data_IF_567175676249
#
_entry.id   IF_567175676249
#
_cell.length_a   1.000
_cell.length_b   1.000
_cell.length_c   1.000
_cell.angle_alpha   90.00
_cell.angle_beta   90.00
_cell.angle_gamma   90.00
#
_symmetry.space_group_name_H-M   'P 1'
#
loop_
_entity.id
_entity.type
_entity.pdbx_description
1 polymer ?
#
# COMPACT_ATOMS: atom_id res chain seq x y z
N UNK A 1 19.53 -66.72 -73.36
CA UNK A 1 19.61 -65.69 -74.58
C UNK A 1 19.46 -64.83 -74.36
N UNK A 2 20.35 -63.61 -74.70
CA UNK A 2 20.41 -62.16 -73.86
C UNK A 2 20.74 -61.85 -72.48
N UNK A 3 21.99 -61.37 -71.71
CA UNK A 3 22.69 -60.66 -72.27
C UNK A 3 22.70 -59.33 -71.14
N UNK A 4 23.68 -59.27 -70.61
CA UNK A 4 24.78 -58.13 -70.02
C UNK A 4 23.52 -57.31 -68.62
N UNK A 5 23.98 -56.34 -67.94
CA UNK A 5 25.07 -56.30 -66.90
C UNK A 5 25.29 -56.10 -65.80
N UNK A 6 26.48 -56.40 -64.66
CA UNK A 6 27.26 -55.51 -64.71
C UNK A 6 26.83 -54.36 -63.30
N UNK A 7 27.34 -53.93 -62.36
CA UNK A 7 28.71 -54.18 -61.59
C UNK A 7 28.79 -54.09 -60.11
N UNK A 8 29.34 -55.05 -59.42
CA UNK A 8 30.71 -55.13 -58.38
C UNK A 8 31.34 -54.28 -57.60
N UNK A 9 31.47 -55.11 -56.24
CA UNK A 9 31.55 -54.66 -55.16
C UNK A 9 33.42 -55.30 -55.52
N UNK A 10 34.66 -54.18 -55.47
CA UNK A 10 35.68 -54.30 -55.19
C UNK A 10 36.46 -53.05 -54.45
N UNK A 11 37.08 -53.99 -53.03
CA UNK A 11 37.71 -53.89 -52.19
C UNK A 11 39.64 -53.95 -53.12
N UNK A 12 40.35 -52.59 -52.50
CA UNK A 12 41.98 -52.99 -52.82
C UNK A 12 42.04 -51.25 -52.39
N UNK A 13 42.93 -50.74 -51.59
CA UNK A 13 44.15 -51.72 -51.52
C UNK A 13 45.02 -52.09 -49.69
N UNK A 14 45.27 -53.16 -50.06
CA UNK A 14 46.41 -53.62 -48.43
C UNK A 14 47.81 -53.43 -48.63
N UNK A 15 48.60 -53.10 -47.83
CA UNK A 15 49.60 -53.38 -47.51
C UNK A 15 50.06 -53.09 -46.04
N UNK A 16 51.12 -53.75 -45.28
CA UNK A 16 51.74 -54.78 -45.19
C UNK A 16 51.85 -55.77 -44.11
N UNK A 17 52.11 -57.09 -43.86
CA UNK A 17 52.62 -58.21 -43.00
C UNK A 17 53.53 -57.59 -41.95
N UNK A 18 53.47 -58.34 -40.89
CA UNK A 18 54.34 -59.07 -40.57
C UNK A 18 54.90 -59.16 -39.01
N UNK A 19 54.70 -60.51 -38.06
CA UNK A 19 55.04 -61.15 -37.07
C UNK A 19 54.36 -61.23 -35.86
N UNK A 20 54.39 -63.06 -35.94
CA UNK A 20 53.47 -63.32 -34.56
C UNK A 20 54.36 -63.45 -33.52
N UNK A 21 53.72 -63.62 -32.24
CA UNK A 21 53.88 -64.87 -31.16
C UNK A 21 52.55 -64.56 -30.03
N UNK A 22 51.90 -65.66 -30.10
CA UNK A 22 50.95 -66.14 -29.17
C UNK A 22 50.62 -65.51 -27.79
N UNK A 23 49.55 -66.05 -27.46
CA UNK A 23 48.92 -66.45 -26.12
C UNK A 23 48.71 -66.26 -24.56
N UNK A 24 48.14 -64.97 -24.34
CA UNK A 24 47.42 -65.69 -22.92
C UNK A 24 46.27 -64.88 -22.87
N UNK A 25 44.78 -65.62 -22.24
CA UNK A 25 43.72 -64.71 -22.03
C UNK A 25 44.25 -64.31 -20.48
N UNK A 26 43.98 -62.95 -20.51
CA UNK A 26 43.28 -62.62 -19.18
C UNK A 26 42.19 -61.53 -19.57
N UNK A 27 41.21 -61.66 -19.14
CA UNK A 27 40.32 -60.94 -19.16
C UNK A 27 40.18 -59.81 -17.69
N UNK A 28 40.53 -58.70 -17.92
CA UNK A 28 40.43 -58.01 -17.26
C UNK A 28 39.09 -57.30 -17.50
N UNK A 29 38.40 -56.92 -15.76
CA UNK A 29 37.06 -55.99 -15.90
C UNK A 29 37.42 -54.82 -16.23
N UNK A 30 37.03 -54.42 -17.52
CA UNK A 30 37.06 -52.88 -17.81
C UNK A 30 36.30 -52.35 -16.43
N UNK A 31 36.77 -51.63 -15.76
CA UNK A 31 36.03 -50.50 -14.67
C UNK A 31 36.07 -49.32 -15.70
N UNK A 32 35.29 -49.24 -16.17
CA UNK A 32 34.52 -47.99 -16.78
C UNK A 32 34.53 -46.97 -15.22
N UNK A 33 35.71 -46.28 -15.28
CA UNK A 33 35.25 -44.53 -14.32
C UNK A 33 34.33 -43.65 -14.78
N UNK A 34 33.42 -43.40 -14.52
CA UNK A 34 32.73 -42.26 -14.97
C UNK A 34 33.30 -41.09 -14.27
N UNK A 35 34.07 -40.64 -15.13
CA UNK A 35 34.91 -39.15 -15.10
C UNK A 35 33.96 -38.30 -14.73
N UNK A 36 33.72 -37.98 -13.57
CA UNK A 36 32.68 -36.81 -13.28
C UNK A 36 33.69 -35.87 -13.32
N UNK A 37 33.22 -34.98 -14.06
CA UNK A 37 34.08 -33.81 -14.47
C UNK A 37 33.87 -32.69 -13.32
N UNK A 38 35.12 -32.67 -12.22
CA UNK A 38 34.40 -31.77 -11.05
C UNK A 38 33.84 -30.24 -11.10
N UNK A 39 33.84 -29.93 -12.29
CA UNK A 39 33.63 -28.29 -12.75
C UNK A 39 31.96 -28.14 -13.41
N UNK A 40 31.03 -28.82 -12.67
CA UNK A 40 30.03 -28.08 -12.87
C UNK A 40 29.22 -27.22 -12.18
N UNK A 41 29.58 -25.79 -12.50
CA UNK A 41 28.66 -24.49 -11.91
C UNK A 41 28.81 -24.56 -10.90
N UNK A 42 29.43 -23.28 -10.18
CA UNK A 42 29.71 -22.55 -8.83
C UNK A 42 28.83 -21.03 -8.91
N UNK A 43 28.56 -20.66 -10.51
CA UNK A 43 28.35 -18.80 -10.76
C UNK A 43 27.17 -18.97 -10.77
N UNK A 44 26.40 -19.69 -10.15
CA UNK A 44 24.83 -19.46 -10.25
C UNK A 44 24.33 -18.48 -8.64
N UNK A 45 25.30 -18.66 -7.90
CA UNK A 45 24.62 -18.08 -6.09
C UNK A 45 24.51 -16.78 -6.33
N UNK A 46 25.30 -15.89 -6.21
CA UNK A 46 25.58 -14.18 -6.95
C UNK A 46 24.32 -13.65 -7.17
N UNK A 47 23.98 -14.45 -8.67
CA UNK A 47 22.60 -13.93 -9.19
C UNK A 47 21.40 -14.37 -7.99
N UNK A 48 21.21 -15.14 -8.07
CA UNK A 48 20.26 -15.73 -7.20
C UNK A 48 19.75 -14.99 -5.89
N UNK A 49 21.04 -14.72 -5.00
CA UNK A 49 20.92 -14.06 -3.97
C UNK A 49 20.30 -12.26 -4.34
N UNK A 50 20.82 -11.77 -5.08
CA UNK A 50 21.01 -10.42 -5.77
C UNK A 50 19.75 -10.06 -6.43
N UNK A 51 18.93 -11.46 -7.09
CA UNK A 51 17.30 -11.22 -7.97
C UNK A 51 16.67 -11.45 -6.49
N UNK A 52 16.71 -12.22 -5.69
CA UNK A 52 15.89 -12.82 -4.65
C UNK A 52 15.47 -11.57 -3.21
N UNK A 53 16.80 -10.84 -3.66
CA UNK A 53 16.90 -9.37 -2.60
C UNK A 53 16.24 -8.04 -3.23
N UNK A 54 16.33 -8.12 -4.17
CA UNK A 54 15.81 -7.21 -5.06
C UNK A 54 14.36 -7.62 -5.61
N UNK A 55 14.39 -7.97 -6.43
CA UNK A 55 12.58 -8.28 -6.96
C UNK A 55 11.47 -8.31 -6.05
N UNK A 56 11.60 -8.63 -4.73
CA UNK A 56 10.52 -8.85 -3.76
C UNK A 56 10.24 -7.58 -3.27
N UNK A 57 11.13 -6.60 -2.83
CA UNK A 57 11.84 -5.23 -2.53
C UNK A 57 11.20 -4.01 -3.84
N UNK A 58 11.29 -4.40 -4.69
CA UNK A 58 11.04 -3.59 -6.20
C UNK A 58 9.12 -4.15 -5.95
N UNK A 59 8.81 -5.05 -5.95
CA UNK A 59 7.41 -5.30 -5.88
C UNK A 59 6.94 -4.58 -5.06
N UNK A 60 7.12 -5.09 -3.26
CA UNK A 60 6.62 -4.00 -2.17
C UNK A 60 6.59 -2.67 -2.57
N UNK A 61 7.25 -2.03 -3.02
CA UNK A 61 7.68 -1.08 -2.72
C UNK A 61 6.89 -0.19 -4.51
N UNK A 62 6.67 -0.76 -4.97
CA UNK A 62 5.55 -0.56 -6.10
C UNK A 62 4.38 -0.55 -5.76
N UNK A 63 4.13 -1.80 -5.27
CA UNK A 63 2.62 -2.22 -4.85
C UNK A 63 1.91 -1.20 -3.73
N UNK A 64 2.87 -0.75 -2.86
CA UNK A 64 2.67 -0.09 -1.73
C UNK A 64 2.82 1.46 -2.11
N UNK A 65 3.55 1.95 -2.62
CA UNK A 65 3.49 2.92 -3.72
C UNK A 65 2.45 3.46 -4.13
N UNK A 66 1.75 2.34 -5.05
CA UNK A 66 0.48 2.36 -5.65
C UNK A 66 -0.72 2.21 -5.16
N UNK A 67 -0.81 1.89 -4.13
CA UNK A 67 -2.02 1.81 -3.05
C UNK A 67 -2.11 3.33 -2.20
N UNK A 68 -0.79 3.58 -2.15
CA UNK A 68 -0.61 4.86 -0.97
C UNK A 68 -0.74 6.04 -1.20
N UNK A 69 -0.18 6.54 -2.74
CA UNK A 69 -0.28 7.71 -3.18
C UNK A 69 -1.22 8.01 -4.30
N UNK A 70 -1.37 9.03 -4.60
CA UNK A 70 -2.28 9.22 -5.86
C UNK A 70 -2.64 8.83 -7.14
N UNK A 71 -2.27 7.74 -7.34
CA UNK A 71 -2.60 6.95 -8.60
C UNK A 71 -3.82 6.27 -7.90
N UNK A 72 -3.51 5.57 -6.65
CA UNK A 72 -4.91 5.32 -5.75
C UNK A 72 -6.17 6.04 -5.49
N UNK A 73 -6.18 7.40 -5.15
CA UNK A 73 -7.20 8.39 -4.94
C UNK A 73 -7.73 9.26 -6.51
N UNK A 74 -6.70 9.30 -7.67
CA UNK A 74 -7.09 9.91 -8.77
C UNK A 74 -8.12 8.81 -9.72
N UNK A 75 -7.63 7.27 -9.41
CA UNK A 75 -7.92 6.30 -10.43
C UNK A 75 -8.13 5.24 -9.74
N UNK A 76 -8.56 4.64 -8.58
CA UNK A 76 -8.69 3.42 -7.96
C UNK A 76 -8.86 1.80 -8.82
N UNK A 77 -9.69 2.22 -10.05
CA UNK A 77 -9.44 0.84 -11.20
C UNK A 77 -7.77 0.88 -11.71
N UNK A 78 -7.94 2.39 -11.87
CA UNK A 78 -6.26 1.56 -12.27
C UNK A 78 -4.92 0.63 -11.44
N UNK A 79 -5.20 1.76 -10.35
CA UNK A 79 -4.46 1.80 -9.03
C UNK A 79 -4.41 -0.29 -8.32
N UNK A 80 -5.63 -1.02 -8.81
CA UNK A 80 -6.22 -2.15 -8.31
C UNK A 80 -5.88 -3.06 -10.39
N UNK A 81 -6.00 -2.16 -11.44
CA UNK A 81 -5.16 -3.07 -12.20
C UNK A 81 -3.73 -3.37 -11.99
N UNK A 82 -2.92 -2.05 -11.94
CA UNK A 82 -1.81 -2.36 -11.95
C UNK A 82 -1.19 -2.99 -10.42
N UNK A 83 -2.01 -3.36 -9.43
CA UNK A 83 -1.86 -4.11 -8.10
C UNK A 83 -1.61 -5.87 -8.50
N UNK A 84 -2.87 -6.07 -9.48
CA UNK A 84 -3.14 -7.07 -9.95
C UNK A 84 -2.40 -7.35 -10.95
N UNK A 85 -1.99 -6.80 -11.96
CA UNK A 85 -0.60 -7.49 -13.12
C UNK A 85 0.72 -7.58 -12.05
N UNK A 86 1.14 -6.67 -11.11
CA UNK A 86 2.08 -7.29 -10.37
C UNK A 86 1.95 -8.77 -9.63
N UNK A 87 0.60 -9.01 -9.46
CA UNK A 87 0.22 -10.36 -8.70
C UNK A 87 0.10 -11.29 -9.66
N UNK A 88 -0.12 -10.88 -11.25
CA UNK A 88 0.35 -12.19 -11.92
C UNK A 88 1.77 -12.34 -12.43
N UNK A 89 2.82 -11.25 -12.19
CA UNK A 89 4.01 -11.27 -12.24
C UNK A 89 4.67 -12.48 -10.84
N UNK A 90 4.49 -12.35 -9.68
CA UNK A 90 4.44 -13.38 -8.60
C UNK A 90 3.88 -14.48 -8.85
N UNK A 91 2.70 -14.76 -9.46
CA UNK A 91 1.94 -16.40 -10.11
C UNK A 91 2.72 -16.41 -10.85
N UNK A 92 3.83 -16.07 -11.89
CA UNK A 92 4.36 -16.29 -12.93
C UNK A 92 5.91 -17.13 -12.37
N UNK A 93 6.59 -15.97 -11.48
CA UNK A 93 7.37 -17.27 -10.59
C UNK A 93 7.09 -18.85 -9.82
N UNK A 94 5.70 -18.30 -9.41
CA UNK A 94 5.22 -19.52 -8.98
C UNK A 94 5.26 -21.03 -10.07
N UNK A 95 4.77 -20.22 -11.51
CA UNK A 95 4.66 -21.48 -12.71
C UNK A 95 6.33 -21.76 -12.86
N UNK A 96 7.18 -21.00 -12.49
CA UNK A 96 8.61 -21.20 -13.12
C UNK A 96 9.14 -22.08 -12.17
N UNK A 97 8.80 -21.73 -10.47
CA UNK A 97 8.82 -22.79 -9.14
C UNK A 97 8.71 -24.09 -9.50
N UNK A 98 7.58 -23.98 -10.14
CA UNK A 98 6.73 -25.47 -10.39
C UNK A 98 7.26 -26.14 -11.72
N UNK A 99 7.34 -25.37 -12.60
CA UNK A 99 8.18 -26.27 -13.31
C UNK A 99 9.51 -26.71 -13.43
N UNK A 100 10.18 -26.06 -12.83
CA UNK A 100 11.75 -26.37 -12.06
C UNK A 100 12.08 -27.80 -10.98
N UNK A 101 10.80 -27.86 -10.19
CA UNK A 101 10.14 -28.80 -9.65
C UNK A 101 9.87 -29.80 -10.25
N UNK A 102 8.98 -29.67 -11.44
CA UNK A 102 8.59 -30.86 -12.44
C UNK A 102 9.95 -31.48 -12.88
N UNK A 103 10.92 -30.50 -13.70
CA UNK A 103 12.11 -30.90 -14.00
C UNK A 103 13.66 -31.37 -13.14
N UNK A 104 12.84 -31.49 -11.90
CA UNK A 104 13.66 -32.07 -10.83
C UNK A 104 14.66 -33.30 -11.54
N UNK A 105 13.34 -33.93 -11.70
CA UNK A 105 13.40 -35.45 -12.63
C UNK A 105 14.46 -35.46 -13.40
N UNK A 106 15.05 -34.81 -13.73
CA UNK A 106 15.77 -34.92 -14.94
C UNK A 106 17.12 -34.26 -15.15
N UNK A 107 17.47 -34.12 -13.49
CA UNK A 107 19.02 -34.10 -13.31
C UNK A 107 19.24 -32.19 -13.42
N UNK A 108 18.43 -31.23 -13.60
CA UNK A 108 18.44 -29.96 -13.50
C UNK A 108 18.85 -28.94 -12.35
N UNK A 109 19.41 -28.17 -12.22
CA UNK A 109 19.62 -26.91 -10.71
C UNK A 109 18.82 -26.80 -10.13
N UNK A 110 19.11 -26.80 -8.90
CA UNK A 110 18.55 -25.96 -8.23
C UNK A 110 16.65 -25.19 -8.21
N UNK A 111 16.00 -26.44 -8.45
CA UNK A 111 14.40 -25.72 -7.69
C UNK A 111 14.65 -24.76 -6.28
N UNK A 112 15.28 -24.65 -5.65
CA UNK A 112 14.68 -24.20 -4.03
C UNK A 112 15.27 -22.75 -4.35
N UNK A 113 15.64 -21.98 -5.24
CA UNK A 113 15.79 -20.53 -5.40
C UNK A 113 14.97 -20.22 -5.93
N UNK A 114 14.37 -20.64 -7.39
CA UNK A 114 12.72 -20.26 -7.46
C UNK A 114 12.00 -20.58 -6.55
N UNK A 115 11.71 -21.43 -5.85
CA UNK A 115 10.39 -21.28 -4.89
C UNK A 115 10.38 -20.61 -3.78
N UNK A 116 12.13 -19.86 -2.89
CA UNK A 116 12.32 -19.10 -2.56
C UNK A 116 11.68 -17.93 -2.90
N UNK A 117 12.57 -17.47 -4.07
CA UNK A 117 11.68 -16.32 -4.65
C UNK A 117 10.08 -16.01 -4.77
N UNK A 118 9.18 -16.81 -5.64
CA UNK A 118 7.90 -16.74 -5.27
C UNK A 118 7.09 -16.97 -4.02
N UNK A 119 7.88 -17.38 -2.84
CA UNK A 119 7.38 -17.67 -1.27
C UNK A 119 7.59 -15.94 -0.91
N UNK A 120 8.96 -15.28 -1.05
CA UNK A 120 8.96 -14.15 -0.52
C UNK A 120 8.40 -13.18 -1.67
N UNK A 121 8.56 -13.16 -2.78
CA UNK A 121 7.66 -12.34 -3.56
C UNK A 121 6.38 -12.22 -3.29
N UNK A 122 5.44 -13.01 -2.95
CA UNK A 122 4.36 -13.64 -2.42
C UNK A 122 4.01 -12.87 -1.02
N UNK A 123 4.90 -12.75 -0.08
CA UNK A 123 4.86 -12.60 1.16
C UNK A 123 4.95 -10.67 0.94
N UNK A 124 6.05 -9.98 -0.01
CA UNK A 124 5.98 -9.02 -0.47
C UNK A 124 4.85 -8.18 -0.89
N UNK A 125 3.92 -8.97 -1.54
CA UNK A 125 2.54 -8.45 -2.74
C UNK A 125 1.54 -8.19 -1.31
N UNK A 126 1.66 -9.41 -0.42
CA UNK A 126 0.68 -9.63 0.48
C UNK A 126 0.91 -8.08 1.77
N UNK A 127 2.25 -8.24 2.09
CA UNK A 127 2.30 -6.83 3.09
C UNK A 127 2.36 -5.60 2.30
N UNK A 128 2.77 -5.06 1.10
CA UNK A 128 2.90 -4.29 0.33
C UNK A 128 1.11 -4.05 0.74
N UNK A 129 0.08 -4.40 0.06
CA UNK A 129 -0.93 -4.69 0.04
C UNK A 129 -1.71 -4.23 1.05
N UNK A 130 -1.71 -4.79 1.87
CA UNK A 130 -2.15 -4.09 3.37
C UNK A 130 -1.78 -3.15 3.93
N UNK A 131 -0.31 -3.24 4.02
CA UNK A 131 1.05 -1.78 4.84
C UNK A 131 0.14 -0.51 3.95
N UNK A 132 0.00 -0.62 2.61
CA UNK A 132 -0.32 0.02 1.50
C UNK A 132 -1.82 0.98 1.25
N UNK A 133 -2.99 -0.48 1.22
CA UNK A 133 -4.51 0.04 1.83
C UNK A 133 -4.33 0.57 3.26
N UNK A 134 -3.91 0.71 4.34
CA UNK A 134 -3.91 0.75 5.52
C UNK A 134 -3.54 2.53 5.82
N UNK A 135 -2.47 2.68 4.89
CA UNK A 135 -1.74 4.11 4.88
C UNK A 135 -2.73 5.11 4.24
N UNK A 136 -3.05 4.81 2.83
CA UNK A 136 -4.11 5.53 2.06
C UNK A 136 -4.75 5.64 3.12
N UNK A 137 -6.18 4.80 3.82
CA UNK A 137 -7.15 4.50 4.33
C UNK A 137 -7.09 5.84 5.36
N UNK A 138 -5.96 5.76 6.17
CA UNK A 138 -6.01 6.46 7.43
C UNK A 138 -5.08 7.76 7.23
N UNK A 139 -3.79 8.07 6.62
CA UNK A 139 -2.95 9.30 6.38
C UNK A 139 -3.55 9.82 4.54
N UNK A 140 -3.30 9.11 3.77
CA UNK A 140 -3.66 9.84 2.54
C UNK A 140 -4.93 10.05 1.72
N UNK A 141 -5.95 9.40 2.73
CA UNK A 141 -7.45 9.51 1.86
C UNK A 141 -7.66 10.99 2.72
N UNK A 142 -7.36 11.60 4.14
CA UNK A 142 -7.71 12.77 4.09
C UNK A 142 -6.96 14.12 3.54
N UNK A 143 -5.60 13.52 3.48
CA UNK A 143 -4.68 14.83 2.64
C UNK A 143 -5.27 15.30 1.40
N UNK A 144 -5.43 13.67 0.82
CA UNK A 144 -5.60 14.27 -0.73
C UNK A 144 -7.17 14.92 -0.86
N UNK A 145 -8.31 14.53 -0.04
CA UNK A 145 -9.34 14.94 -0.36
C UNK A 145 -10.02 16.22 0.03
N UNK A 146 -9.06 16.90 0.94
CA UNK A 146 -8.52 18.43 1.74
C UNK A 146 -8.11 18.99 0.56
N UNK A 147 -7.04 18.32 -0.05
CA UNK A 147 -6.25 18.68 -1.00
C UNK A 147 -7.49 19.40 -1.86
N UNK A 148 -8.29 18.68 -3.04
CA UNK A 148 -8.56 19.15 -4.06
C UNK A 148 -10.03 20.15 -3.21
N UNK A 149 -10.15 20.79 -2.26
CA UNK A 149 -11.46 21.47 -1.82
C UNK A 149 -10.58 23.23 -1.80
N UNK A 150 -11.29 23.56 -1.70
CA UNK A 150 -11.49 25.17 -1.88
C UNK A 150 -10.83 25.82 -0.48
N UNK A 151 -9.81 26.71 -0.32
CA UNK A 151 -10.01 27.83 1.01
C UNK A 151 -10.45 28.38 1.07
N UNK A 152 -11.22 28.93 2.32
CA UNK A 152 -11.37 30.25 2.05
C UNK A 152 -10.97 31.19 3.70
N UNK A 153 -11.11 32.09 3.17
CA UNK A 153 -9.77 32.89 4.32
C UNK A 153 -11.41 34.24 4.97
N UNK A 154 -11.45 34.90 5.88
CA UNK A 154 -11.98 36.05 6.44
C UNK A 154 -13.68 35.54 6.41
N UNK A 155 -13.93 34.47 6.30
CA UNK A 155 -15.42 34.01 6.93
C UNK A 155 -16.54 34.69 7.42
N UNK A 156 -17.13 35.23 7.61
CA UNK A 156 -18.18 35.88 8.51
C UNK A 156 -19.41 34.73 8.85
N UNK A 157 -19.05 34.17 9.45
CA UNK A 157 -20.72 32.57 9.93
C UNK A 157 -21.77 33.83 10.12
N UNK A 158 -22.19 35.29 10.13
CA UNK A 158 -23.64 35.74 10.34
C UNK A 158 -23.86 36.33 9.19
N UNK A 159 -23.01 36.49 7.84
CA UNK A 159 -23.51 36.27 6.79
C UNK A 159 -23.68 35.65 5.47
N UNK A 160 -22.21 34.75 5.90
CA UNK A 160 -22.23 33.44 4.29
C UNK A 160 -23.43 32.37 4.93
N UNK A 161 -23.50 31.54 3.71
CA UNK A 161 -24.52 30.56 4.13
C UNK A 161 -23.83 29.16 4.01
N UNK A 162 -23.81 28.11 4.25
CA UNK A 162 -23.43 26.91 3.44
C UNK A 162 -23.36 26.72 2.56
N UNK A 163 -24.37 26.94 1.85
CA UNK A 163 -24.60 26.57 0.65
C UNK A 163 -23.37 27.64 -0.47
N UNK A 164 -23.03 28.54 0.40
CA UNK A 164 -21.64 29.47 -0.73
C UNK A 164 -20.86 29.01 -0.91
N UNK A 165 -20.46 27.82 0.52
CA UNK A 165 -19.21 27.42 0.76
C UNK A 165 -19.59 25.89 0.93
N UNK A 166 -20.05 25.34 -0.47
CA UNK A 166 -20.07 23.81 -0.27
C UNK A 166 -18.74 23.02 -0.47
N UNK A 167 -17.90 23.50 -1.11
CA UNK A 167 -16.72 23.00 -1.50
C UNK A 167 -15.48 23.71 -0.61
N UNK A 168 -15.99 24.46 0.05
CA UNK A 168 -14.76 24.44 1.60
C UNK A 168 -14.39 23.21 1.89
N UNK A 169 -13.26 23.34 1.90
CA UNK A 169 -11.97 22.16 2.83
C UNK A 169 -11.67 23.10 3.90
N UNK A 170 -10.91 24.15 4.23
CA UNK A 170 -10.31 24.92 4.85
C UNK A 170 -11.22 26.26 5.11
N UNK A 171 -11.45 26.66 6.19
CA UNK A 171 -12.09 27.67 6.93
C UNK A 171 -11.54 29.06 7.68
N UNK A 172 -11.02 29.62 7.19
CA UNK A 172 -10.32 30.56 8.66
C UNK A 172 -11.59 31.79 8.82
N UNK A 173 -11.80 32.26 9.85
CA UNK A 173 -12.73 32.63 10.24
C UNK A 173 -12.31 34.02 10.29
N UNK A 174 -13.11 35.35 10.44
CA UNK A 174 -12.83 36.51 10.64
C UNK A 174 -12.82 36.51 12.07
N UNK A 175 -11.35 37.62 12.25
CA UNK A 175 -11.47 37.74 14.19
C UNK A 175 -12.54 38.32 14.76
N UNK A 176 -12.26 37.37 16.13
CA UNK A 176 -13.49 37.61 17.00
C UNK A 176 -14.92 36.41 16.75
N UNK A 177 -14.31 35.53 16.15
CA UNK A 177 -15.20 34.03 15.85
C UNK A 177 -15.41 33.30 16.79
N UNK A 178 -15.71 32.82 17.47
CA UNK A 178 -16.05 31.74 18.46
C UNK A 178 -17.10 30.73 18.03
N UNK A 179 -17.02 29.69 19.30
CA UNK A 179 -17.79 28.94 19.42
C UNK A 179 -19.30 29.13 20.19
N UNK A 180 -19.83 29.25 19.86
CA UNK A 180 -21.33 29.61 21.02
C UNK A 180 -21.47 27.76 21.77
N UNK A 181 -21.21 28.03 22.75
CA UNK A 181 -20.88 26.86 23.74
C UNK A 181 -22.39 25.99 24.40
N UNK A 182 -22.93 27.45 24.39
CA UNK A 182 -24.67 27.43 25.03
C UNK A 182 -25.31 27.12 24.54
N UNK A 183 -24.87 26.95 22.99
CA UNK A 183 -26.10 26.30 22.09
C UNK A 183 -25.67 25.06 21.32
N UNK A 184 -24.59 24.78 22.57
CA UNK A 184 -23.92 23.18 21.75
C UNK A 184 -24.96 22.19 22.29
N UNK A 185 -25.21 21.00 21.24
CA UNK A 185 -25.80 19.26 21.52
C UNK A 185 -24.45 18.43 21.36
N UNK A 186 -25.30 17.15 21.73
CA UNK A 186 -25.01 15.98 21.02
C UNK A 186 -25.71 14.70 20.99
N UNK A 187 -25.42 14.20 20.45
CA UNK A 187 -25.72 12.91 20.10
C UNK A 187 -25.66 12.01 20.40
N UNK A 188 -26.20 10.51 21.15
CA UNK A 188 -25.62 9.66 21.07
C UNK A 188 -25.73 8.29 20.23
N UNK A 189 -25.16 7.58 19.93
CA UNK A 189 -25.26 6.24 18.97
C UNK A 189 -23.93 5.42 18.73
N UNK A 190 -23.81 4.69 19.90
CA UNK A 190 -21.82 3.75 20.01
C UNK A 190 -21.75 4.61 20.71
N UNK A 191 -21.01 5.69 19.75
CA UNK A 191 -20.10 6.99 20.22
C UNK A 191 -21.15 8.46 20.47
N UNK A 192 -20.37 9.29 21.26
CA UNK A 192 -21.30 10.54 21.14
C UNK A 192 -20.78 11.54 20.33
N UNK A 193 -21.74 12.46 19.31
CA UNK A 193 -21.59 12.84 18.43
C UNK A 193 -21.80 14.21 18.71
N UNK A 194 -20.65 14.97 18.83
CA UNK A 194 -20.88 16.45 19.89
C UNK A 194 -20.44 17.89 18.42
N UNK A 195 -21.61 18.62 18.55
CA UNK A 195 -22.11 19.98 17.98
C UNK A 195 -21.39 21.46 18.65
N UNK A 196 -21.07 22.33 18.01
CA UNK A 196 -21.52 23.47 18.80
C UNK A 196 -21.52 24.81 17.43
N UNK A 197 -22.55 25.05 17.13
CA UNK A 197 -22.50 26.90 16.60
C UNK A 197 -21.19 27.27 16.60
N UNK A 198 -20.86 27.44 15.32
CA UNK A 198 -19.70 28.88 15.34
C UNK A 198 -20.16 30.36 14.64
N UNK A 199 -20.22 30.99 15.52
CA UNK A 199 -20.45 32.21 15.64
C UNK A 199 -19.89 33.51 15.44
N UNK A 200 -20.07 34.64 14.50
CA UNK A 200 -18.91 35.62 14.67
C UNK A 200 -18.94 36.55 15.07
N UNK A 201 -17.77 36.96 15.94
CA UNK A 201 -17.23 38.22 16.27
C UNK A 201 -17.72 39.55 15.77
N UNK A 202 -19.05 39.98 17.30
CA UNK A 202 -19.46 41.56 16.93
C UNK A 202 -21.08 41.93 17.36
N UNK A 203 -21.14 43.07 17.43
CA UNK A 203 -22.80 43.46 17.90
C UNK A 203 -24.07 42.90 17.04
N UNK A 204 -23.95 41.92 16.00
CA UNK A 204 -24.17 41.82 14.97
C UNK A 204 -24.87 40.28 15.25
N UNK A 205 -23.75 39.69 16.09
CA UNK A 205 -23.82 37.87 16.27
C UNK A 205 -25.13 37.69 16.78
N UNK A 206 -26.16 38.35 17.62
CA UNK A 206 -27.37 38.38 18.17
C UNK A 206 -28.42 38.05 17.85
N UNK A 207 -28.34 38.68 16.42
CA UNK A 207 -29.69 38.97 15.62
C UNK A 207 -29.49 37.49 14.38
N UNK A 208 -28.99 36.43 14.34
CA UNK A 208 -28.69 35.33 13.33
C UNK A 208 -29.51 34.55 14.32
N UNK A 209 -30.52 34.14 12.93
CA UNK A 209 -31.59 32.99 12.94
C UNK A 209 -31.05 31.74 12.83
N UNK A 210 -29.73 31.70 11.43
CA UNK A 210 -29.60 30.66 10.57
C UNK A 210 -28.14 30.46 11.16
N UNK A 211 -28.15 29.25 11.52
CA UNK A 211 -26.17 28.65 12.01
C UNK A 211 -25.76 27.42 10.81
N UNK A 212 -25.24 27.83 10.04
CA UNK A 212 -24.86 26.97 8.66
C UNK A 212 -23.23 26.37 9.09
N UNK A 213 -22.89 27.08 10.21
CA UNK A 213 -21.36 26.43 10.65
C UNK A 213 -20.92 25.90 11.77
N UNK A 214 -20.58 24.79 11.54
CA UNK A 214 -20.52 23.94 13.06
C UNK A 214 -19.15 23.30 13.34
N UNK A 215 -18.41 23.62 14.79
CA UNK A 215 -17.72 22.36 15.05
C UNK A 215 -18.12 20.93 15.28
N UNK A 216 -17.41 20.27 15.01
CA UNK A 216 -17.83 18.98 15.04
C UNK A 216 -16.44 18.04 16.29
N UNK A 217 -17.10 17.07 17.06
CA UNK A 217 -16.44 16.19 17.13
C UNK A 217 -17.14 14.96 17.97
N UNK A 218 -15.86 14.07 18.71
CA UNK A 218 -16.82 12.47 18.87
C UNK A 218 -16.40 12.48 20.59
N UNK A 219 -17.11 12.02 21.40
CA UNK A 219 -16.71 11.82 22.78
C UNK A 219 -16.20 13.02 23.52
N UNK A 220 -16.64 13.99 23.55
CA UNK A 220 -16.50 15.63 23.93
C UNK A 220 -17.29 16.26 24.42
N UNK A 221 -18.26 15.49 24.58
CA UNK A 221 -19.33 16.17 25.35
C UNK A 221 -20.25 15.45 26.37
N UNK A 222 -20.91 15.46 27.35
CA UNK A 222 -22.09 14.64 27.70
C UNK A 222 -23.33 13.93 26.36
N UNK A 223 -23.48 14.63 25.94
CA UNK A 223 -25.04 14.48 25.35
C UNK A 223 -26.18 14.92 25.23
N UNK A 224 -26.17 15.68 26.50
CA UNK A 224 -27.34 15.74 26.89
C UNK A 224 -27.38 17.49 27.59
N UNK A 225 -26.14 18.04 28.13
CA UNK A 225 -25.61 19.14 28.32
C UNK A 225 -25.32 20.17 27.57
N UNK A 226 -25.02 21.47 27.32
CA UNK A 226 -24.46 22.12 26.50
C UNK A 226 -22.96 21.91 27.15
N UNK A 227 -22.42 21.27 27.15
CA UNK A 227 -21.06 21.05 27.82
C UNK A 227 -19.62 20.61 26.62
N UNK A 228 -19.65 21.24 25.45
CA UNK A 228 -18.73 20.73 24.11
C UNK A 228 -17.16 21.18 24.71
N UNK A 229 -16.37 20.19 24.13
CA UNK A 229 -15.03 20.29 24.69
C UNK A 229 -13.71 19.51 23.79
N UNK A 230 -14.57 19.39 22.26
CA UNK A 230 -14.00 19.23 21.05
C UNK A 230 -13.09 20.37 20.55
N UNK A 231 -11.85 20.06 20.39
CA UNK A 231 -10.66 20.33 19.24
C UNK A 231 -10.10 21.64 20.22
N UNK A 232 -9.67 22.33 19.47
CA UNK A 232 -9.01 23.80 19.96
C UNK A 232 -10.29 24.61 20.84
N UNK A 233 -10.99 24.43 21.56
CA UNK A 233 -12.63 24.91 21.99
C UNK A 233 -11.96 26.17 23.25
N UNK A 234 -10.98 26.27 23.90
CA UNK A 234 -10.62 27.09 24.81
C UNK A 234 -9.66 27.88 24.05
N UNK A 235 -9.24 27.75 23.46
CA UNK A 235 -7.71 28.39 22.81
C UNK A 235 -8.58 29.70 21.57
N UNK A 236 -8.02 30.72 21.99
CA UNK A 236 -9.43 32.23 21.76
C UNK A 236 -7.87 31.97 20.06
N UNK A 237 -7.13 32.09 19.76
CA UNK A 237 -6.47 32.05 18.93
C UNK A 237 -6.98 31.08 17.56
N UNK A 238 -7.67 30.04 18.00
CA UNK A 238 -8.33 29.42 16.99
C UNK A 238 -9.64 29.45 16.77
N UNK A 239 -9.41 30.16 15.08
CA UNK A 239 -10.36 30.40 14.55
C UNK A 239 -10.81 30.06 12.94
N UNK A 240 -10.13 28.98 12.94
CA UNK A 240 -10.44 28.13 11.56
C UNK A 240 -10.50 26.54 11.83
N UNK A 241 -11.41 26.35 10.39
CA UNK A 241 -12.37 25.02 10.68
C UNK A 241 -11.71 24.34 9.89
N UNK A 242 -11.14 23.09 9.50
CA UNK A 242 -11.02 21.68 8.67
C UNK A 242 -12.35 21.00 8.62
N UNK A 243 -12.50 20.61 7.53
CA UNK A 243 -13.51 19.89 7.14
C UNK A 243 -13.51 18.88 7.35
N UNK A 244 -14.94 18.17 8.11
CA UNK A 244 -14.79 16.88 8.11
C UNK A 244 -15.57 15.82 6.77
N UNK A 245 -14.55 15.03 6.36
CA UNK A 245 -14.71 14.58 5.12
C UNK A 245 -15.27 13.39 5.28
N UNK A 246 -15.31 12.83 6.47
CA UNK A 246 -15.83 11.31 6.82
C UNK A 246 -17.54 11.28 6.70
N UNK A 247 -17.86 10.70 5.44
CA UNK A 247 -19.20 10.51 5.30
C UNK A 247 -20.10 9.61 6.35
N UNK A 248 -19.04 8.75 6.90
CA UNK A 248 -20.10 7.78 7.75
C UNK A 248 -20.42 8.55 9.22
N UNK A 249 -20.12 9.53 9.59
CA UNK A 249 -19.93 10.34 10.34
C UNK A 249 -21.18 11.17 10.15
N UNK A 250 -21.28 11.94 8.77
CA UNK A 250 -21.72 13.09 8.64
C UNK A 250 -23.08 13.35 8.97
N UNK A 251 -24.05 11.47 8.77
CA UNK A 251 -25.32 11.65 8.97
C UNK A 251 -25.61 11.82 10.66
N UNK A 252 -24.55 11.36 11.21
CA UNK A 252 -24.66 11.25 13.19
C UNK A 252 -24.69 13.08 13.43
N UNK A 253 -24.13 13.44 12.78
CA UNK A 253 -23.65 14.74 13.01
C UNK A 253 -24.72 15.83 12.78
N UNK A 254 -25.52 15.58 11.50
CA UNK A 254 -26.34 16.20 11.13
C UNK A 254 -27.98 15.49 12.10
N UNK A 255 -27.75 14.60 12.86
CA UNK A 255 -29.04 14.63 13.71
C UNK A 255 -28.80 15.26 15.25
N UNK A 256 -27.48 15.44 15.57
CA UNK A 256 -27.02 16.07 16.81
C UNK A 256 -27.38 17.75 16.33
N UNK A 257 -27.23 18.63 15.01
CA UNK A 257 -27.45 19.68 14.63
C UNK A 257 -29.34 19.46 14.96
N UNK A 258 -30.09 18.93 14.26
CA UNK A 258 -31.52 18.93 14.24
C UNK A 258 -31.56 18.55 15.54
N UNK A 259 -31.12 18.41 16.34
CA UNK A 259 -31.32 18.16 17.99
C UNK A 259 -31.62 19.42 18.47
N UNK A 260 -30.11 20.31 17.85
CA UNK A 260 -29.90 21.68 18.33
C UNK A 260 -31.28 22.61 17.93
N UNK A 261 -31.19 22.42 17.01
CA UNK A 261 -32.63 23.34 16.03
C UNK A 261 -33.93 23.21 16.98
N UNK A 262 -34.08 22.15 17.36
CA UNK A 262 -35.75 21.79 17.76
C UNK A 262 -35.13 22.33 19.57
N UNK A 263 -33.87 22.13 20.05
CA UNK A 263 -33.59 22.38 21.43
C UNK A 263 -33.74 24.12 21.46
N UNK A 264 -33.19 24.73 20.84
CA UNK A 264 -32.80 26.36 20.84
C UNK A 264 -33.23 27.34 19.81
N UNK A 265 -34.53 26.64 18.92
CA UNK A 265 -35.23 27.49 18.08
C UNK A 265 -34.20 27.93 16.96
N UNK A 266 -33.50 27.28 16.51
CA UNK A 266 -32.29 27.73 15.79
C UNK A 266 -32.34 26.92 14.42
N UNK A 267 -32.11 27.74 12.81
CA UNK A 267 -32.65 27.05 11.74
C UNK A 267 -30.98 26.54 11.28
N UNK A 268 -30.79 25.41 10.17
CA UNK A 268 -29.15 24.99 9.88
C UNK A 268 -30.00 24.80 8.54
N UNK A 269 -29.77 25.43 7.46
CA UNK A 269 -29.98 25.34 6.52
C UNK A 269 -29.39 24.21 5.37
N UNK A 270 -28.14 24.64 5.78
CA UNK A 270 -26.97 23.85 5.06
C UNK A 270 -26.33 23.50 6.04
N UNK A 271 -25.94 22.70 6.80
CA UNK A 271 -24.79 22.47 8.01
C UNK A 271 -23.41 22.07 7.11
N UNK A 272 -22.50 22.77 7.34
CA UNK A 272 -21.10 22.50 7.22
C UNK A 272 -20.50 22.13 8.46
N UNK A 273 -19.92 20.57 8.74
CA UNK A 273 -19.62 20.22 10.14
C UNK A 273 -17.80 20.38 9.37
N UNK A 274 -17.02 21.39 10.76
CA UNK A 274 -15.63 21.11 11.03
C UNK A 274 -14.96 21.00 12.40
N UNK A 275 -13.64 20.26 12.36
CA UNK A 275 -12.65 20.00 13.36
C UNK A 275 -12.09 22.03 13.57
N UNK A 276 -12.66 22.03 14.73
CA UNK A 276 -12.06 23.58 15.25
C UNK A 276 -10.64 23.33 16.12
N UNK A 277 -10.28 24.38 15.54
CA UNK A 277 -8.21 24.35 15.71
C UNK A 277 -7.71 26.09 14.96
N UNK A 278 -6.71 25.88 15.40
CA UNK A 278 -5.98 27.02 15.22
C UNK A 278 -5.00 27.34 14.05
N UNK A 279 -4.58 25.93 13.64
CA UNK A 279 -3.74 25.74 12.35
C UNK A 279 -4.14 24.36 11.75
N UNK A 280 -5.28 24.53 10.56
CA UNK A 280 -5.31 23.63 9.77
C UNK A 280 -4.33 22.99 8.69
N UNK A 281 -3.35 23.54 8.43
CA UNK A 281 -2.01 23.59 7.43
C UNK A 281 -1.36 22.33 8.06
N UNK A 282 -1.29 22.57 9.16
CA UNK A 282 -0.24 21.96 10.24
C UNK A 282 -0.77 20.56 10.29
N UNK A 283 -2.47 20.18 10.12
CA UNK A 283 -2.91 19.28 10.73
C UNK A 283 -3.22 18.21 9.27
N UNK A 284 -2.97 18.88 7.92
CA UNK A 284 -3.17 18.16 6.32
C UNK A 284 -1.78 18.33 5.91
N UNK A 285 -0.75 18.61 6.66
CA UNK A 285 0.49 18.24 6.43
C UNK A 285 1.06 17.41 7.64
N UNK A 286 0.68 17.09 8.50
CA UNK A 286 1.13 15.96 9.63
C UNK A 286 0.30 14.65 8.87
N UNK A 287 -1.18 14.46 8.36
CA UNK A 287 -1.04 13.95 7.29
C UNK A 287 -0.17 12.92 6.35
N UNK A 288 0.51 14.13 5.79
CA UNK A 288 1.12 14.12 4.14
C UNK A 288 2.29 13.26 5.07
N UNK A 289 3.23 13.41 6.38
CA UNK A 289 4.04 13.63 6.79
C UNK A 289 4.57 12.16 7.73
N UNK A 290 3.00 11.94 8.25
CA UNK A 290 2.77 10.48 8.57
C UNK A 290 2.65 8.94 7.37
N UNK A 291 2.18 9.43 6.60
CA UNK A 291 1.83 9.25 5.34
C UNK A 291 3.32 8.46 4.46
N UNK A 292 4.07 9.76 4.48
CA UNK A 292 5.10 9.23 4.03
C UNK A 292 6.07 8.71 5.15
N UNK A 293 5.78 9.02 6.72
CA UNK A 293 6.79 8.16 7.51
C UNK A 293 6.53 6.53 7.36
N UNK A 294 5.13 6.24 7.66
CA UNK A 294 4.66 4.92 7.64
C UNK A 294 4.92 3.78 6.21
N UNK A 295 5.05 4.74 4.97
CA UNK A 295 5.73 3.99 3.58
C UNK A 295 6.99 3.64 3.61
N UNK A 296 8.39 4.58 4.14
CA UNK A 296 9.59 4.57 4.65
C UNK A 296 9.92 3.54 5.28
N UNK A 297 8.90 3.62 6.55
CA UNK A 297 9.38 2.55 7.76
C UNK A 297 8.78 0.83 7.23
N UNK A 298 7.81 1.16 6.51
CA UNK A 298 7.50 -0.42 5.47
C UNK A 298 8.74 -0.63 4.62
N UNK A 299 8.84 0.29 3.69
CA UNK A 299 10.52 -0.05 2.82
C UNK A 299 11.08 -0.57 3.70
N UNK A 300 12.19 -0.08 5.15
CA UNK A 300 12.85 -0.22 5.59
C UNK A 300 12.97 -1.56 6.38
N UNK A 301 11.45 -1.36 7.13
CA UNK A 301 11.05 -2.96 7.61
C UNK A 301 11.16 -4.10 7.18
N UNK A 302 10.94 -4.17 5.35
CA UNK A 302 10.67 -5.24 4.73
C UNK A 302 11.84 -5.48 3.96
N UNK A 303 12.88 -4.65 3.38
CA UNK A 303 14.25 -4.40 3.39
C UNK A 303 15.12 -5.19 4.26
N UNK A 304 15.00 -5.20 5.79
CA UNK A 304 15.86 -5.58 6.63
C UNK A 304 15.02 -6.99 6.50
N UNK A 305 13.68 -7.67 7.02
CA UNK A 305 13.01 -8.57 7.24
C UNK A 305 13.60 -9.73 5.66
N UNK A 306 13.80 -9.15 4.92
CA UNK A 306 14.20 -9.83 3.10
C UNK A 306 15.66 -9.96 3.07
N UNK A 307 16.68 -9.26 3.76
CA UNK A 307 17.78 -9.27 3.56
C UNK A 307 18.16 -10.80 5.08
N UNK A 308 17.79 -10.93 6.02
CA UNK A 308 17.62 -11.91 6.85
C UNK A 308 17.53 -13.14 6.46
N UNK A 309 15.66 -13.15 5.37
CA UNK A 309 15.55 -14.29 5.18
C UNK A 309 16.48 -14.53 3.92
N UNK A 310 16.91 -13.68 2.82
CA UNK A 310 17.92 -14.28 1.90
C UNK A 310 19.17 -14.88 2.05
N UNK A 311 19.90 -14.10 3.97
CA UNK A 311 21.03 -14.76 4.42
C UNK A 311 20.68 -16.05 4.78
N UNK A 312 19.45 -16.26 5.62
CA UNK A 312 19.21 -17.51 6.38
C UNK A 312 19.04 -18.63 4.86
N UNK A 313 18.39 -18.28 4.21
CA UNK A 313 18.42 -19.27 2.38
C UNK A 313 19.53 -19.23 1.76
N UNK A 314 20.38 -18.51 1.79
CA UNK A 314 21.90 -18.82 1.39
C UNK A 314 22.66 -19.84 2.59
N UNK A 315 22.59 -19.65 3.64
CA UNK A 315 23.27 -20.63 4.66
C UNK A 315 22.36 -22.12 4.66
N UNK A 316 20.57 -22.44 4.33
CA UNK A 316 20.85 -23.51 4.85
C UNK A 316 21.05 -24.01 3.27
N UNK A 317 20.74 -23.11 2.04
CA UNK A 317 21.06 -23.97 0.50
C UNK A 317 22.79 -23.92 0.52
N UNK A 318 23.65 -23.46 1.04
CA UNK A 318 25.02 -23.93 0.98
C UNK A 318 25.32 -25.35 1.99
N UNK A 319 24.45 -25.46 2.78
CA UNK A 319 24.16 -26.81 3.69
C UNK A 319 24.09 -27.89 2.66
N UNK A 320 22.53 -28.40 2.18
CA UNK A 320 22.17 -28.93 1.31
C UNK A 320 22.99 -29.02 0.02
N UNK A 321 23.70 -28.38 -0.58
CA UNK A 321 24.57 -28.52 -1.95
C UNK A 321 26.21 -28.43 -1.85
N UNK A 322 26.75 -28.67 -0.39
CA UNK A 322 27.82 -28.78 0.07
C UNK A 322 28.11 -30.16 0.13
#
# INVERSE_FOLDING_TARGET
MYSQYGQAYGQGDSFASYGATPGFEQQAPGFDMPIKSPFARKRSSVVAIVTCLFIPLIIFVSVSAVLTFSVHFQNAALSKLVTLALLVVVALFGYLAFAAFRRKTEGVSEPAWFAFLFMTSLVAWLAAYFAGSSNFNTNMQPFFEVQELNVYVSVNPSTYTGNQLMDAGRITFTPGSHLDLTRSMGFKNLDVYCVAPVVGGGRNATNVSTFDFWAVGLNCCSGHAPDFHCGEYNNVRAVSGLRLMREDQRAFFRLAVEQAEAAYGLQALHPIFMYWMQDPIAEVNAYQDDGYKYFLMGIFGFFAFQTVSVVIAAVVFSKMYG
#
